data_IF_877193952587
#
_entry.id   IF_877193952587
#
_cell.length_a   1.000
_cell.length_b   1.000
_cell.length_c   1.000
_cell.angle_alpha   90.00
_cell.angle_beta   90.00
_cell.angle_gamma   90.00
#
_symmetry.space_group_name_H-M   'P 1'
#
loop_
_entity.id
_entity.type
_entity.pdbx_description
1 polymer ?
#
# COMPACT_ATOMS: atom_id res chain seq x y z
N UNK A 1 -2.73 1.74 9.74
CA UNK A 1 -1.46 0.67 9.07
C UNK A 1 0.03 1.72 8.91
N UNK A 2 0.65 0.98 9.25
CA UNK A 2 1.89 1.38 9.46
C UNK A 2 2.96 1.21 8.11
N UNK A 3 2.93 2.16 7.05
CA UNK A 3 4.02 2.20 6.03
C UNK A 3 5.36 1.41 6.39
N UNK A 4 5.43 0.34 5.52
CA UNK A 4 7.15 -0.53 5.85
C UNK A 4 7.51 -0.07 4.72
N UNK A 5 8.99 -0.02 5.05
CA UNK A 5 9.66 -0.06 4.07
C UNK A 5 9.68 -0.96 2.97
N UNK A 6 9.42 -2.06 3.00
CA UNK A 6 9.03 -3.37 2.35
C UNK A 6 7.83 -2.58 1.10
N UNK A 7 6.87 -2.32 1.67
CA UNK A 7 6.06 -2.28 1.03
C UNK A 7 6.36 -0.87 -0.06
N UNK A 8 7.19 -0.04 0.60
CA UNK A 8 8.04 1.28 -0.75
C UNK A 8 8.83 0.64 -1.37
N UNK A 9 9.60 -0.79 -1.04
CA UNK A 9 10.59 -1.10 -2.40
C UNK A 9 10.07 -2.44 -2.52
N UNK A 10 9.05 -2.78 -2.30
CA UNK A 10 7.82 -4.00 -3.30
C UNK A 10 8.18 -3.79 -4.63
N UNK A 11 8.69 -4.92 -5.17
CA UNK A 11 8.85 -5.14 -6.91
C UNK A 11 7.63 -6.40 -7.41
N UNK A 12 7.11 -5.65 -8.63
CA UNK A 12 6.69 -6.88 -9.24
C UNK A 12 7.61 -8.57 -9.90
N UNK A 13 6.80 -9.32 -10.97
CA UNK A 13 7.81 -10.00 -11.52
C UNK A 13 8.61 -9.61 -12.40
N UNK A 14 8.73 -8.77 -12.74
CA UNK A 14 10.13 -8.15 -14.01
C UNK A 14 10.74 -7.42 -13.39
N UNK A 15 10.49 -7.23 -11.46
CA UNK A 15 11.43 -6.14 -10.86
C UNK A 15 11.32 -4.56 -11.12
N UNK A 16 10.02 -4.01 -11.32
CA UNK A 16 9.12 -2.82 -11.41
C UNK A 16 8.77 -2.68 -10.05
N UNK A 17 8.94 -1.49 -9.53
CA UNK A 17 8.70 -0.58 -8.26
C UNK A 17 7.37 -1.10 -8.35
N UNK A 18 6.70 -1.37 -7.69
CA UNK A 18 4.90 -1.24 -7.38
C UNK A 18 4.45 -0.86 -5.90
N UNK A 19 4.12 0.38 -5.91
CA UNK A 19 4.18 1.65 -4.78
C UNK A 19 2.45 1.62 -4.55
N UNK A 20 1.77 0.69 -5.09
CA UNK A 20 0.22 0.40 -4.51
C UNK A 20 -0.28 -0.78 -3.63
N UNK A 21 -0.71 -0.85 -2.88
CA UNK A 21 -1.39 -1.38 -1.71
C UNK A 21 -2.98 -1.67 -2.24
N UNK A 22 -3.32 -3.35 -2.08
CA UNK A 22 -4.82 -3.62 -2.59
C UNK A 22 -5.82 -3.77 -1.25
N UNK A 23 -6.64 -2.80 -0.77
CA UNK A 23 -7.59 -2.53 0.17
C UNK A 23 -8.89 -3.89 -0.01
N UNK A 24 -8.45 -5.18 0.56
CA UNK A 24 -9.23 -6.49 0.53
C UNK A 24 -10.53 -6.13 0.94
N UNK A 25 -11.04 -4.99 1.64
CA UNK A 25 -12.51 -4.43 2.28
C UNK A 25 -13.57 -3.73 0.89
N UNK A 26 -12.69 -3.08 0.48
CA UNK A 26 -12.79 -2.42 -0.67
C UNK A 26 -12.64 -3.16 -2.14
N UNK A 27 -12.09 -4.08 -2.14
CA UNK A 27 -11.49 -4.64 -3.01
C UNK A 27 -10.91 -3.65 -4.47
N UNK A 28 -10.17 -2.28 -3.52
CA UNK A 28 -9.43 -1.20 -4.28
C UNK A 28 -8.22 -1.04 -4.24
N UNK A 29 -7.20 -0.73 -5.20
CA UNK A 29 -6.06 -0.38 -5.44
C UNK A 29 -5.89 1.20 -4.94
N UNK A 30 -4.95 1.31 -3.92
CA UNK A 30 -4.15 2.65 -3.66
C UNK A 30 -3.00 3.15 -4.17
N UNK A 31 -2.47 4.34 -4.98
CA UNK A 31 -1.71 4.39 -4.74
C UNK A 31 -0.48 5.18 -3.67
N UNK A 32 0.80 4.46 -3.24
CA UNK A 32 1.65 5.10 -2.28
C UNK A 32 1.86 6.46 -2.82
N UNK A 33 1.79 7.28 -3.42
CA UNK A 33 2.71 8.51 -3.88
C UNK A 33 2.75 9.41 -2.69
N UNK A 34 3.71 9.93 -2.65
CA UNK A 34 4.13 10.91 -1.62
C UNK A 34 4.11 10.45 -0.17
N UNK A 35 4.28 9.17 0.05
CA UNK A 35 3.73 8.42 1.88
C UNK A 35 5.10 8.33 1.82
N UNK A 36 5.71 8.37 3.29
CA UNK A 36 7.25 7.84 3.61
C UNK A 36 7.21 6.30 5.14
N UNK A 37 8.01 6.07 5.12
CA UNK A 37 8.06 4.99 5.81
C UNK A 37 7.52 5.23 7.34
N UNK A 38 7.27 4.86 7.96
CA UNK A 38 5.99 5.36 9.67
C UNK A 38 5.33 5.98 9.36
N UNK A 39 4.26 6.14 8.42
CA UNK A 39 3.39 7.13 7.96
C UNK A 39 2.41 6.13 8.06
N UNK A 40 1.04 6.86 9.05
CA UNK A 40 -0.17 5.80 8.88
C UNK A 40 -1.40 5.93 7.57
N UNK A 41 -1.58 4.65 7.12
CA UNK A 41 -2.10 4.50 5.96
C UNK A 41 -3.63 3.69 6.41
N UNK A 42 -4.50 4.21 5.63
CA UNK A 42 -5.66 4.06 6.06
C UNK A 42 -6.44 4.09 4.42
N UNK A 43 -7.75 3.41 4.42
CA UNK A 43 -8.21 3.58 3.31
C UNK A 43 -9.61 3.89 2.98
N UNK A 44 -9.45 5.43 2.21
CA UNK A 44 -10.08 6.24 2.15
C UNK A 44 -11.36 5.98 2.13
N UNK A 45 -11.95 4.82 1.56
CA UNK A 45 -13.57 4.64 1.48
C UNK A 45 -13.97 3.75 2.53
N UNK A 46 -13.13 2.51 3.67
CA UNK A 46 -13.38 2.19 4.39
C UNK A 46 -13.29 2.42 6.24
N UNK A 47 -11.82 3.26 5.80
CA UNK A 47 -11.27 3.69 6.88
C UNK A 47 -10.15 2.31 7.88
N UNK A 48 -10.41 1.20 7.14
CA UNK A 48 -9.37 0.50 7.40
C UNK A 48 -8.05 -0.28 7.23
N UNK A 49 -6.84 -0.45 7.84
CA UNK A 49 -5.44 -0.59 7.45
C UNK A 49 -5.27 -1.79 6.93
N UNK A 50 -6.21 -2.33 6.67
CA UNK A 50 -6.08 -3.91 6.41
C UNK A 50 -5.55 -3.92 4.97
N UNK A 51 -4.13 -3.91 4.33
CA UNK A 51 -3.89 -4.17 3.08
C UNK A 51 -2.79 -5.02 2.62
N UNK A 52 -2.80 -5.38 1.51
CA UNK A 52 -1.99 -6.45 0.87
C UNK A 52 -1.08 -6.17 -0.01
N UNK A 53 0.55 -6.02 0.04
CA UNK A 53 0.91 -5.45 -1.03
C UNK A 53 1.26 -6.20 -2.46
N UNK A 54 0.93 -5.44 -3.35
CA UNK A 54 0.37 -5.84 -4.94
C UNK A 54 1.85 -5.94 -5.78
#
# INVERSE_FOLDING_TARGET
MRITAEMLKARDKNGILVNFVFCSRCVKFYVLNDCKEGDDCCCQSCGTGKYLIG
#
